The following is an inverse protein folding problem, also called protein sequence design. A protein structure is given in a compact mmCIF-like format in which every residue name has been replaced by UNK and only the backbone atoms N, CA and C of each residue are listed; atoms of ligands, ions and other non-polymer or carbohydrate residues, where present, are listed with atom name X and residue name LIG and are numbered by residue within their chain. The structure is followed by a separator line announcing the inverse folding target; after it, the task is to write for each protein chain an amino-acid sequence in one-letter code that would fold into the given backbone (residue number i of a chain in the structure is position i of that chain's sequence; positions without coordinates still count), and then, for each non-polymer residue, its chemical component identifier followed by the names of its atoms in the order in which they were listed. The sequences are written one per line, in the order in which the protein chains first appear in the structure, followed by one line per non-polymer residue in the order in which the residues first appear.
data_IF_129121351584
#
_entry.id   IF_129121351584
#
_cell.length_a   1.000
_cell.length_b   1.000
_cell.length_c   1.000
_cell.angle_alpha   90.00
_cell.angle_beta   90.00
_cell.angle_gamma   90.00
#
_symmetry.space_group_name_H-M   'P 1'
#
loop_
_entity.id
_entity.type
_entity.pdbx_description
1 polymer ?
#
# COMPACT_ATOMS: atom_id res chain seq x y z
N UNK A 1 14.18 -4.63 12.12
CA UNK A 1 13.58 -3.11 12.18
C UNK A 1 14.93 -1.72 10.90
N UNK A 2 14.33 -1.01 10.31
CA UNK A 2 15.56 -0.35 9.14
C UNK A 2 15.67 0.86 10.04
N UNK A 3 15.06 1.24 10.77
CA UNK A 3 15.83 2.22 11.98
C UNK A 3 15.37 1.53 13.77
N UNK A 4 16.45 2.05 14.38
CA UNK A 4 16.52 1.62 15.82
C UNK A 4 17.52 3.08 16.81
N UNK A 5 16.82 3.04 17.77
CA UNK A 5 17.53 3.93 18.45
C UNK A 5 16.83 3.87 19.87
N UNK A 6 17.98 4.02 21.13
CA UNK A 6 17.66 4.33 22.63
C UNK A 6 17.89 5.75 23.33
N UNK A 7 16.58 6.00 23.50
CA UNK A 7 16.48 6.96 24.29
C UNK A 7 18.03 6.99 25.16
N UNK A 8 18.49 8.10 25.51
CA UNK A 8 19.68 8.34 26.46
C UNK A 8 19.04 9.39 27.70
N UNK A 9 18.27 10.26 27.58
CA UNK A 9 17.61 11.04 28.72
C UNK A 9 16.06 11.76 28.10
N UNK A 10 15.54 12.01 29.44
CA UNK A 10 14.25 12.13 28.94
C UNK A 10 14.04 13.55 28.13
N UNK A 11 14.88 14.86 27.73
CA UNK A 11 15.09 15.49 27.36
C UNK A 11 14.98 15.32 25.55
N UNK A 12 15.53 14.12 25.47
CA UNK A 12 15.91 13.64 23.69
C UNK A 12 14.82 12.83 23.62
N UNK A 13 13.49 12.43 24.01
CA UNK A 13 12.26 11.53 23.81
C UNK A 13 11.73 12.24 22.59
N UNK A 14 11.21 13.45 22.74
CA UNK A 14 10.67 14.34 21.71
C UNK A 14 11.20 14.31 20.26
N UNK A 15 12.45 14.42 20.29
CA UNK A 15 13.33 14.66 19.04
C UNK A 15 13.57 13.25 18.56
N UNK A 16 13.72 12.36 19.47
CA UNK A 16 14.15 10.42 19.18
C UNK A 16 12.64 10.30 18.58
N UNK A 17 11.47 10.42 19.03
CA UNK A 17 10.14 10.16 18.58
C UNK A 17 10.14 10.80 17.46
N UNK A 18 10.12 12.25 17.05
CA UNK A 18 9.99 12.57 15.92
C UNK A 18 10.83 12.25 14.34
N UNK A 19 11.88 11.47 14.59
CA UNK A 19 12.86 10.61 14.24
C UNK A 19 12.47 9.51 13.74
N UNK A 20 11.88 8.50 14.91
CA UNK A 20 11.18 7.27 14.60
C UNK A 20 10.25 7.71 13.64
N UNK A 21 8.67 8.48 14.18
CA UNK A 21 7.81 8.73 13.00
C UNK A 21 8.30 9.04 11.71
N UNK A 22 9.22 9.87 11.29
CA UNK A 22 9.40 10.53 10.01
C UNK A 22 10.32 8.99 9.25
N UNK A 23 11.29 8.49 10.26
CA UNK A 23 11.48 6.73 9.51
C UNK A 23 10.20 5.98 9.23
N UNK A 24 9.07 5.90 9.81
CA UNK A 24 8.09 4.85 9.71
C UNK A 24 7.41 5.26 8.41
N UNK A 25 6.88 6.80 8.74
CA UNK A 25 6.68 7.11 7.12
C UNK A 25 6.96 6.64 5.85
N UNK A 26 8.22 5.87 5.90
CA UNK A 26 8.46 5.24 4.42
C UNK A 26 8.13 3.63 4.61
N UNK A 27 7.32 3.12 5.60
CA UNK A 27 6.83 2.14 5.52
C UNK A 27 7.32 1.10 6.49
N UNK A 28 8.56 1.42 6.98
CA UNK A 28 9.94 0.69 8.10
C UNK A 28 9.13 0.54 9.53
N UNK A 29 9.83 -0.66 9.75
CA UNK A 29 9.65 -0.62 11.59
C UNK A 29 10.72 0.31 11.61
N UNK A 30 10.40 1.25 12.52
CA UNK A 30 10.63 2.27 13.79
C UNK A 30 10.86 1.82 14.59
N UNK A 31 12.00 1.51 15.55
CA UNK A 31 12.20 1.02 16.73
C UNK A 31 12.47 1.66 17.70
N UNK A 32 11.85 2.28 18.88
CA UNK A 32 12.19 3.32 19.90
C UNK A 32 12.45 2.77 21.18
N UNK A 33 13.63 2.56 21.53
CA UNK A 33 14.03 1.98 23.04
C UNK A 33 13.51 3.30 24.61
N UNK A 34 12.78 2.64 24.72
CA UNK A 34 12.69 3.45 26.18
C UNK A 34 13.54 3.26 27.73
N UNK A 35 14.57 3.10 28.34
CA UNK A 35 15.04 2.83 29.06
C UNK A 35 14.04 3.35 30.61
N UNK A 36 13.97 2.90 31.65
CA UNK A 36 12.73 3.61 32.37
C UNK A 36 13.45 4.43 33.37
N UNK A 37 14.56 4.70 33.54
CA UNK A 37 15.24 5.86 34.21
C UNK A 37 14.81 7.36 33.44
N UNK A 38 15.22 7.04 32.40
CA UNK A 38 14.81 7.70 31.04
C UNK A 38 13.28 8.55 30.82
N UNK A 39 12.20 7.44 30.96
CA UNK A 39 10.48 8.05 31.41
C UNK A 39 10.42 8.27 32.90
N UNK A 40 11.09 8.57 33.99
CA UNK A 40 10.99 8.94 35.26
C UNK A 40 11.72 10.06 35.33
N UNK A 41 12.45 10.71 34.62
CA UNK A 41 13.20 12.01 34.60
C UNK A 41 12.49 13.32 34.10
N UNK A 42 12.45 14.28 34.39
CA UNK A 42 11.28 15.44 33.81
C UNK A 42 12.43 15.73 32.73
N UNK A 43 10.88 16.24 31.79
CA UNK A 43 11.51 16.50 30.67
C UNK A 43 11.62 17.73 30.28
N UNK A 44 12.07 18.19 29.11
CA UNK A 44 11.49 20.25 28.62
C UNK A 44 10.37 20.05 27.95
N UNK A 45 9.59 20.98 27.73
CA UNK A 45 8.40 20.61 27.06
C UNK A 45 8.54 21.42 25.64
N UNK A 46 9.42 20.78 25.03
CA UNK A 46 9.67 21.40 23.87
C UNK A 46 9.14 20.95 22.80
N UNK A 47 8.29 21.47 22.18
CA UNK A 47 7.51 20.98 20.63
C UNK A 47 8.17 20.67 19.58
N UNK A 48 8.38 19.93 19.30
CA UNK A 48 9.61 18.82 17.93
C UNK A 48 8.36 19.30 16.77
N UNK A 49 8.84 19.68 15.66
CA UNK A 49 7.95 19.24 14.52
C UNK A 49 8.33 18.14 13.98
N UNK A 50 7.48 17.49 13.94
CA UNK A 50 7.82 15.81 12.41
C UNK A 50 8.07 16.25 11.65
N UNK A 51 9.13 15.76 10.91
CA UNK A 51 9.71 16.22 9.46
C UNK A 51 9.20 15.59 8.82
N UNK A 52 8.13 16.04 7.42
CA UNK A 52 7.24 15.55 6.95
C UNK A 52 8.13 14.66 5.44
N UNK A 53 7.64 13.21 5.53
CA UNK A 53 8.23 12.43 4.78
C UNK A 53 8.82 13.16 3.45
N UNK A 54 9.55 12.74 2.55
CA UNK A 54 10.04 13.34 0.95
C UNK A 54 10.00 11.98 0.74
N UNK A 55 9.47 11.62 -0.74
CA UNK A 55 9.21 10.09 -1.46
C UNK A 55 9.65 10.65 -2.50
N UNK A 56 10.83 9.61 -3.49
CA UNK A 56 10.94 9.95 -4.51
C UNK A 56 10.38 9.94 -5.44
N UNK A 57 10.41 10.62 -6.91
CA UNK A 57 9.73 10.30 -7.86
C UNK A 57 9.12 9.02 -8.40
N UNK A 58 8.32 8.74 -9.27
CA UNK A 58 8.25 7.22 -9.87
C UNK A 58 9.40 7.24 -10.70
N UNK A 59 9.53 5.78 -10.43
CA UNK A 59 10.34 5.26 -11.62
C UNK A 59 9.91 4.90 -12.78
N UNK A 60 10.42 5.80 -13.53
CA UNK A 60 9.67 5.79 -15.52
C UNK A 60 9.88 4.36 -16.73
N UNK A 61 11.06 3.97 -15.85
CA UNK A 61 11.23 2.67 -15.95
C UNK A 61 10.35 1.43 -15.70
N UNK A 62 10.21 1.54 -14.19
CA UNK A 62 8.73 0.73 -13.64
C UNK A 62 7.42 0.92 -14.33
N UNK A 63 7.14 2.04 -14.46
CA UNK A 63 6.03 2.53 -14.65
C UNK A 63 5.75 1.84 -16.03
N UNK A 64 6.27 1.92 -17.28
CA UNK A 64 6.29 1.90 -18.63
C UNK A 64 6.52 0.16 -18.87
N UNK A 65 7.21 -0.51 -17.60
CA UNK A 65 7.01 -2.02 -17.46
C UNK A 65 5.44 -2.33 -17.13
N UNK A 66 4.97 -1.62 -16.19
CA UNK A 66 3.39 -1.76 -15.73
C UNK A 66 2.22 -1.17 -16.61
N UNK A 67 2.75 -0.28 -17.38
CA UNK A 67 1.93 0.24 -18.05
C UNK A 67 2.35 -1.23 -19.65
N UNK A 68 3.05 -1.58 -20.16
CA UNK A 68 3.69 -2.78 -20.89
C UNK A 68 2.43 -3.98 -20.44
N UNK A 69 2.61 -4.45 -19.28
CA UNK A 69 2.04 -5.24 -18.50
C UNK A 69 0.31 -5.19 -18.35
N UNK A 70 -0.36 -3.89 -18.18
CA UNK A 70 -1.95 -3.60 -18.35
C UNK A 70 -2.56 -4.24 -20.03
N UNK A 71 -1.23 -3.59 -20.61
CA UNK A 71 -1.98 -3.46 -22.48
C UNK A 71 -1.47 -5.26 -22.61
N UNK A 72 -0.93 -5.76 -22.45
CA UNK A 72 -0.64 -7.08 -22.84
C UNK A 72 -1.09 -8.58 -22.06
N UNK A 73 -1.62 -7.77 -20.79
CA UNK A 73 -2.20 -9.34 -19.95
C UNK A 73 -4.06 -9.27 -20.34
N UNK A 74 -4.03 -10.64 -20.30
CA UNK A 74 -5.54 -11.11 -20.73
C UNK A 74 -6.48 -11.21 -18.93
N UNK A 75 -5.98 -11.10 -17.98
CA UNK A 75 -6.54 -11.44 -16.47
C UNK A 75 -5.77 -10.44 -15.63
N UNK A 76 -5.69 -9.08 -15.51
CA UNK A 76 -5.06 -9.17 -14.56
C UNK A 76 -5.48 -8.15 -13.04
N UNK A 77 -4.65 -8.78 -11.82
CA UNK A 77 -4.89 -7.46 -11.29
C UNK A 77 -3.69 -7.06 -10.68
N UNK A 78 -4.48 -5.86 -10.06
CA UNK A 78 -3.35 -4.59 -9.22
C UNK A 78 -3.07 -5.34 -7.73
N UNK A 79 -2.68 -5.50 -7.11
CA UNK A 79 -2.60 -6.01 -5.61
C UNK A 79 -2.13 -4.72 -5.05
N UNK A 80 -2.48 -3.88 -4.42
CA UNK A 80 -2.46 -2.53 -3.52
C UNK A 80 -2.07 -2.79 -2.29
N UNK A 81 -0.70 -1.70 -1.61
CA UNK A 81 -0.70 -2.37 -0.51
C UNK A 81 -0.33 -0.90 0.48
N UNK A 82 -0.03 -0.48 1.56
CA UNK A 82 0.88 0.99 1.87
C UNK A 82 0.40 2.01 1.58
N UNK A 83 0.79 3.02 0.96
CA UNK A 83 0.38 4.18 0.48
C UNK A 83 -1.01 4.31 -0.79
N UNK A 84 -0.51 3.75 -1.34
CA UNK A 84 -1.50 2.83 -3.00
C UNK A 84 -3.05 3.07 -2.70
N UNK A 85 -2.77 2.51 -0.94
CA UNK A 85 -4.53 2.18 -0.41
C UNK A 85 -4.95 3.95 0.26
N UNK A 86 -4.39 4.54 -0.04
CA UNK A 86 -4.96 6.37 0.25
C UNK A 86 -5.97 6.72 -1.19
N UNK A 87 -6.88 7.58 -0.82
CA UNK A 87 -7.96 8.43 -1.34
C UNK A 87 -7.31 8.54 -2.91
N UNK A 88 -5.89 9.13 -3.05
CA UNK A 88 -5.28 9.60 -4.36
C UNK A 88 -4.79 7.95 -4.91
N UNK A 89 -3.83 7.48 -4.20
CA UNK A 89 -4.06 6.13 -5.15
C UNK A 89 -5.56 5.03 -5.42
N UNK A 90 -6.76 5.32 -4.74
CA UNK A 90 -7.67 4.46 -5.10
C UNK A 90 -8.19 5.00 -6.20
N UNK A 91 -8.21 6.42 -6.35
CA UNK A 91 -8.88 6.63 -7.67
C UNK A 91 -7.92 6.80 -8.55
N UNK A 92 -6.84 7.02 -8.47
CA UNK A 92 -6.06 6.68 -9.68
C UNK A 92 -5.75 4.74 -10.08
N UNK A 93 -6.28 3.95 -9.60
CA UNK A 93 -6.56 2.68 -9.56
C UNK A 93 -8.06 2.56 -10.48
N UNK A 94 -8.91 3.46 -9.46
CA UNK A 94 -10.39 3.28 -10.44
C UNK A 94 -10.62 3.86 -11.94
N UNK A 95 -8.75 4.76 -12.33
CA UNK A 95 -9.24 5.11 -13.53
C UNK A 95 -8.65 3.85 -14.48
N UNK A 96 -7.71 3.03 -13.84
CA UNK A 96 -6.89 2.13 -14.37
C UNK A 96 -7.98 1.06 -14.59
N UNK A 97 -8.89 0.82 -13.96
CA UNK A 97 -9.74 -0.42 -13.77
C UNK A 97 -11.10 0.37 -14.66
N UNK A 98 -10.90 1.31 -14.71
CA UNK A 98 -12.14 1.97 -15.78
C UNK A 98 -11.54 1.77 -17.30
N UNK A 99 -10.42 2.07 -17.43
CA UNK A 99 -9.42 1.99 -18.93
C UNK A 99 -8.89 0.17 -19.61
N UNK A 100 -8.67 0.02 -18.64
CA UNK A 100 -8.31 -1.66 -18.61
C UNK A 100 -8.85 -2.59 -18.27
N UNK A 101 -10.07 -2.28 -17.46
CA UNK A 101 -10.98 -3.48 -17.01
C UNK A 101 -9.81 -4.34 -15.67
N UNK A 102 -9.04 -4.34 -15.15
CA UNK A 102 -8.11 -4.89 -14.10
C UNK A 102 -8.83 -4.97 -12.43
N UNK A 103 -8.82 -6.01 -12.36
CA UNK A 103 -9.55 -6.25 -10.64
C UNK A 103 -8.14 -5.67 -9.92
N UNK A 104 -8.80 -4.73 -9.23
CA UNK A 104 -8.43 -4.34 -7.33
C UNK A 104 -8.33 -5.41 -6.78
N UNK A 105 -7.59 -5.30 -6.06
CA UNK A 105 -6.96 -6.08 -4.65
C UNK A 105 -6.62 -5.02 -3.67
N UNK A 106 -7.21 -5.94 -2.37
CA UNK A 106 -5.85 -5.08 -0.97
C UNK A 106 -4.72 -6.24 -0.45
N UNK A 107 -3.59 -5.88 -0.03
CA UNK A 107 -3.56 -6.77 0.75
C UNK A 107 -4.18 -7.50 1.80
N UNK A 108 -4.00 -8.53 2.14
CA UNK A 108 -4.71 -9.15 3.42
C UNK A 108 -4.52 -8.29 4.56
N UNK A 109 -3.48 -7.64 5.42
CA UNK A 109 -3.43 -6.97 6.82
C UNK A 109 -2.67 -5.71 5.98
N UNK A 110 -3.37 -4.67 5.71
CA UNK A 110 -3.31 -3.10 5.51
C UNK A 110 -3.15 -2.43 6.80
N UNK A 111 -2.11 -1.93 6.94
CA UNK A 111 -2.29 -0.70 7.95
C UNK A 111 -3.23 0.42 8.27
N UNK A 112 -3.32 0.52 6.72
CA UNK A 112 -4.55 2.05 6.62
C UNK A 112 -5.34 1.31 4.86
N UNK A 113 -6.53 1.74 4.95
CA UNK A 113 -7.35 1.87 3.79
C UNK A 113 -8.32 2.78 3.81
N UNK A 114 -8.24 3.92 3.08
CA UNK A 114 -9.10 4.53 2.63
C UNK A 114 -10.43 4.29 2.29
N UNK A 115 -11.20 4.61 2.76
CA UNK A 115 -13.17 3.73 2.00
C UNK A 115 -14.01 5.20 2.07
N UNK A 116 -14.97 4.84 1.49
CA UNK A 116 -16.38 5.63 1.31
C UNK A 116 -16.28 5.89 0.21
N UNK A 117 -17.45 6.62 -0.27
CA UNK A 117 -18.24 6.53 -1.48
C UNK A 117 -18.00 7.28 -2.47
N UNK A 118 -17.72 6.94 -3.44
CA UNK A 118 -16.85 7.39 -4.69
C UNK A 118 -15.58 7.05 -4.84
N UNK A 119 -14.95 5.90 -3.41
CA UNK A 119 -14.13 5.58 -3.53
C UNK A 119 -14.04 3.84 -4.48
N UNK A 120 -13.26 3.45 -4.94
CA UNK A 120 -13.49 1.74 -5.54
C UNK A 120 -13.55 0.92 -4.62
N UNK A 121 -14.41 -0.07 -4.90
CA UNK A 121 -14.36 -1.26 -3.61
C UNK A 121 -12.91 -2.34 -4.30
N UNK A 122 -12.78 -2.66 -3.49
CA UNK A 122 -11.29 -3.81 -3.71
C UNK A 122 -11.86 -4.98 -2.80
N UNK A 123 -11.14 -6.30 -3.33
CA UNK A 123 -11.28 -7.17 -2.73
C UNK A 123 -10.11 -7.62 -2.29
N UNK A 124 -10.42 -8.06 -0.41
CA UNK A 124 -8.88 -7.94 0.14
C UNK A 124 -8.51 -9.48 0.03
N UNK A 125 -7.55 -9.83 -0.63
CA UNK A 125 -7.03 -11.12 -0.30
C UNK A 125 -7.19 -12.40 0.98
N UNK A 126 -7.20 -13.00 0.31
CA UNK A 126 -7.89 -14.24 1.90
C UNK A 126 -6.69 -14.54 2.97
N UNK A 127 -6.76 -14.72 4.36
CA UNK A 127 -5.56 -15.24 5.13
C UNK A 127 -4.97 -16.41 4.51
N UNK A 128 -5.77 -17.29 4.77
CA UNK A 128 -5.10 -18.96 4.47
C UNK A 128 -4.95 -18.79 2.82
N UNK A 129 -3.46 -20.18 2.97
CA UNK A 129 -3.04 -19.93 1.78
C UNK A 129 -3.90 -20.15 0.85
N UNK A 130 -4.82 -21.52 0.81
CA UNK A 130 -5.30 -21.97 -0.08
C UNK A 130 -6.38 -21.36 -0.86
N UNK A 131 -7.31 -20.36 0.16
CA UNK A 131 -8.27 -19.19 -0.61
C UNK A 131 -7.14 -18.24 -0.96
N UNK A 132 -6.39 -17.86 -0.82
CA UNK A 132 -5.48 -16.54 -1.39
C UNK A 132 -4.61 -16.93 -2.88
N UNK A 133 -4.52 -17.96 -2.92
CA UNK A 133 -4.22 -19.03 -4.18
C UNK A 133 -5.17 -18.92 -5.42
N UNK A 134 -6.49 -19.68 -4.18
CA UNK A 134 -7.66 -19.57 -5.15
C UNK A 134 -8.19 -18.21 -5.55
N UNK A 135 -7.82 -17.29 -5.26
CA UNK A 135 -7.94 -15.54 -5.13
C UNK A 135 -7.37 -15.11 -6.08
N UNK A 136 -6.16 -15.51 -6.34
CA UNK A 136 -5.12 -15.02 -7.16
C UNK A 136 -5.11 -16.49 -8.70
N UNK A 137 -5.15 -17.31 -8.53
CA UNK A 137 -5.59 -18.23 -9.80
C UNK A 137 -6.08 -17.55 -11.12
N UNK A 138 -7.43 -16.98 -11.02
CA UNK A 138 -7.55 -16.21 -12.26
C UNK A 138 -7.19 -15.78 -12.99
N UNK A 139 -5.95 -14.69 -12.45
CA UNK A 139 -5.02 -14.16 -13.02
C UNK A 139 -4.08 -14.71 -13.91
N UNK A 140 -3.51 -14.03 -15.01
CA UNK A 140 -2.25 -14.12 -15.78
C UNK A 140 -1.01 -13.20 -15.43
N UNK A 141 -1.51 -11.91 -15.17
CA UNK A 141 -0.10 -11.00 -14.42
C UNK A 141 -0.94 -10.03 -12.74
N UNK A 142 -0.06 -10.34 -12.43
CA UNK A 142 -0.33 -9.39 -10.76
C UNK A 142 0.79 -8.56 -11.00
N UNK A 143 0.72 -7.28 -10.85
CA UNK A 143 0.96 -5.63 -10.46
C UNK A 143 0.83 -5.20 -9.33
N UNK A 144 2.10 -5.35 -8.80
CA UNK A 144 2.39 -5.13 -7.19
C UNK A 144 2.75 -3.59 -7.04
N UNK A 145 2.06 -2.67 -6.11
CA UNK A 145 2.19 -1.00 -5.77
C UNK A 145 1.71 -1.20 -4.51
N UNK A 146 3.28 -0.61 -4.02
CA UNK A 146 2.87 -0.53 -1.96
C UNK A 146 3.28 -2.05 -1.51
N UNK A 147 3.42 -2.69 -2.04
CA UNK A 147 3.64 -4.00 -1.43
C UNK A 147 4.31 -5.06 -2.32
N UNK A 148 5.31 -6.00 -1.43
CA UNK A 148 5.96 -7.02 -1.74
C UNK A 148 5.31 -8.46 -2.24
N UNK A 149 5.47 -9.41 -3.03
CA UNK A 149 4.63 -10.65 -3.46
C UNK A 149 3.87 -11.24 -2.46
N UNK A 150 2.66 -11.60 -2.41
CA UNK A 150 2.10 -12.03 -0.64
C UNK A 150 2.75 -13.60 -1.09
N UNK A 151 2.52 -13.88 0.34
CA UNK A 151 3.37 -14.82 0.66
C UNK A 151 2.69 -15.37 1.88
N UNK A 152 2.71 -16.99 2.32
CA UNK A 152 2.26 -17.28 3.78
C UNK A 152 2.89 -16.81 5.17
N UNK A 153 1.48 -16.85 6.06
CA UNK A 153 2.11 -16.10 7.27
C UNK A 153 3.08 -17.02 8.11
N UNK A 154 2.08 -18.44 8.08
CA UNK A 154 2.88 -19.68 8.20
C UNK A 154 3.30 -20.49 7.48
N UNK A 155 4.48 -21.42 7.75
CA UNK A 155 4.95 -22.56 7.56
C UNK A 155 3.43 -23.69 7.54
N UNK A 156 3.53 -23.86 6.61
CA UNK A 156 2.24 -25.22 6.40
C UNK A 156 3.15 -26.70 5.55
N UNK A 157 2.96 -27.61 6.18
CA UNK A 157 3.99 -28.72 6.02
C UNK A 157 2.94 -29.03 4.50
N UNK A 158 4.05 -29.45 3.49
CA UNK A 158 3.26 -29.75 2.20
C UNK A 158 2.97 -28.80 1.55
N UNK A 159 2.97 -27.54 1.75
CA UNK A 159 2.34 -25.89 1.56
C UNK A 159 3.11 -25.05 0.78
N UNK A 160 3.16 -24.59 -0.17
CA UNK A 160 3.86 -23.86 -1.03
C UNK A 160 3.33 -22.01 -0.23
N UNK A 161 4.91 -21.57 0.36
CA UNK A 161 5.03 -20.59 0.88
C UNK A 161 4.35 -19.43 -0.20
N UNK A 162 4.57 -18.60 -1.63
CA UNK A 162 4.24 -18.27 -1.76
C UNK A 162 3.13 -18.48 -2.64
N UNK A 163 2.48 -17.49 -3.26
CA UNK A 163 0.79 -17.48 -3.57
C UNK A 163 0.54 -17.37 -5.02
N UNK A 164 1.42 -16.66 -5.24
CA UNK A 164 1.44 -16.72 -7.16
C UNK A 164 2.23 -17.93 -7.62
N UNK A 165 1.76 -18.50 -8.95
CA UNK A 165 2.56 -19.70 -9.65
C UNK A 165 3.56 -19.06 -10.37
N UNK A 166 4.51 -20.17 -10.84
CA UNK A 166 5.09 -19.83 -11.89
C UNK A 166 4.72 -19.34 -12.98
N UNK A 167 3.82 -19.53 -13.73
CA UNK A 167 2.93 -19.11 -14.96
C UNK A 167 2.37 -18.20 -14.71
N UNK A 168 2.17 -16.79 -13.80
CA UNK A 168 1.93 -15.94 -13.66
C UNK A 168 2.75 -14.93 -13.45
N UNK A 169 2.58 -14.14 -14.15
CA UNK A 169 3.54 -12.90 -14.27
C UNK A 169 3.13 -11.82 -12.74
N UNK A 170 4.48 -11.85 -12.59
CA UNK A 170 3.95 -10.89 -11.22
C UNK A 170 5.79 -9.27 -11.72
N UNK A 171 4.84 -7.95 -11.57
CA UNK A 171 5.75 -6.75 -11.45
C UNK A 171 5.55 -6.05 -10.55
N UNK A 172 6.63 -5.84 -9.51
CA UNK A 172 6.21 -5.01 -8.81
C UNK A 172 7.01 -3.25 -9.16
N UNK A 173 5.75 -2.30 -9.70
CA UNK A 173 6.25 -0.91 -10.33
C UNK A 173 6.62 0.12 -9.49
N UNK A 174 6.77 -0.26 -7.91
CA UNK A 174 7.24 0.99 -7.16
C UNK A 174 8.16 0.29 -6.44
N UNK A 175 9.74 1.52 -6.42
CA UNK A 175 10.55 1.35 -5.66
C UNK A 175 10.67 1.30 -4.09
N UNK A 176 11.04 1.52 -3.58
CA UNK A 176 11.68 1.75 -1.73
C UNK A 176 12.05 3.40 -2.13
N UNK A 177 11.10 3.46 -0.83
CA UNK A 177 10.98 5.37 -0.95
C UNK A 177 10.27 6.19 -1.86
N UNK A 178 9.41 5.02 -3.00
CA UNK A 178 8.37 6.33 -3.40
C UNK A 178 7.36 5.97 -3.11
N UNK A 179 5.87 6.87 -3.09
CA UNK A 179 4.95 6.83 -2.64
C UNK A 179 3.88 6.15 -3.89
N UNK A 180 3.37 5.02 -3.21
CA UNK A 180 2.67 3.96 -4.38
C UNK A 180 1.70 4.81 -4.45
N UNK A 181 0.94 5.67 -4.25
CA UNK A 181 -0.04 6.42 -4.95
C UNK A 181 0.37 7.85 -5.78
N UNK A 182 1.49 8.08 -6.23
CA UNK A 182 1.95 8.93 -7.14
C UNK A 182 2.55 7.77 -8.00
N UNK A 183 3.09 6.37 -7.81
CA UNK A 183 3.32 5.92 -8.83
C UNK A 183 1.90 5.02 -9.57
N UNK A 184 0.86 5.01 -9.14
CA UNK A 184 -0.78 4.43 -10.09
C UNK A 184 -0.92 5.75 -10.72
N UNK A 185 -0.65 7.31 -10.49
CA UNK A 185 -1.01 8.14 -10.90
C UNK A 185 -0.28 8.45 -12.15
N UNK A 186 1.01 7.65 -12.13
CA UNK A 186 2.04 8.07 -13.16
C UNK A 186 1.63 7.20 -14.62
N UNK A 187 1.23 5.20 -13.58
CA UNK A 187 0.59 4.80 -14.60
C UNK A 187 -0.64 4.85 -15.10
N UNK A 188 -1.61 5.40 -14.43
CA UNK A 188 -2.81 6.31 -15.38
C UNK A 188 -2.70 6.43 -16.37
N UNK A 189 -1.82 7.94 -16.39
CA UNK A 189 -1.28 8.81 -17.68
C UNK A 189 -0.13 8.00 -18.05
N UNK A 190 0.15 7.04 -18.08
CA UNK A 190 1.08 6.31 -18.96
C UNK A 190 0.42 5.45 -19.85
N UNK A 191 -0.71 5.00 -19.71
CA UNK A 191 -1.59 4.17 -20.25
C UNK A 191 -3.05 4.96 -20.72
N UNK A 192 -2.97 6.25 -20.67
CA UNK A 192 -4.12 7.66 -21.15
C UNK A 192 -5.31 7.02 -20.23
N UNK A 193 -5.53 6.76 -19.19
CA UNK A 193 -7.27 6.68 -18.21
C UNK A 193 -7.19 8.03 -17.95
N UNK A 194 -9.00 7.44 -18.24
CA UNK A 194 -9.75 8.89 -18.29
C UNK A 194 -9.53 9.76 -16.77
N UNK A 195 -9.57 11.12 -16.77
CA UNK A 195 -8.93 11.76 -15.86
C UNK A 195 -10.38 11.88 -14.09
N UNK A 196 -11.62 11.83 -15.49
CA UNK A 196 -12.86 11.37 -14.07
C UNK A 196 -12.78 9.35 -13.86
N UNK A 197 -13.25 9.64 -12.77
CA UNK A 197 -13.62 8.69 -12.08
C UNK A 197 -14.87 7.88 -11.08
N UNK A 198 -15.85 9.34 -11.33
CA UNK A 198 -17.20 9.10 -10.77
C UNK A 198 -17.81 8.24 -11.13
N UNK A 199 -17.77 7.81 -12.93
CA UNK A 199 -18.74 6.42 -13.31
C UNK A 199 -18.05 5.36 -13.49
N UNK A 200 -16.64 5.52 -12.78
CA UNK A 200 -15.86 4.28 -12.72
C UNK A 200 -16.50 2.79 -12.14
N UNK A 201 -16.39 1.81 -12.84
CA UNK A 201 -17.49 0.68 -12.55
C UNK A 201 -16.94 0.12 -11.40
N UNK A 202 -18.04 -0.35 -10.05
CA UNK A 202 -17.11 -1.03 -8.75
C UNK A 202 -16.95 0.35 -7.82
N UNK A 203 -17.82 1.27 -7.66
CA UNK A 203 -17.12 2.54 -6.96
C UNK A 203 -18.13 2.03 -5.35
N UNK A 204 -18.05 2.32 -4.72
CA UNK A 204 -18.64 2.66 -3.23
C UNK A 204 -20.20 3.37 -3.12
N UNK A 205 -21.43 3.15 -2.86
CA UNK A 205 -22.48 3.93 -3.22
C UNK A 205 -21.95 4.98 -1.21
N UNK A 206 -22.61 5.90 -1.60
CA UNK A 206 -23.22 7.22 -0.69
C UNK A 206 -23.71 6.13 0.38
N UNK A 207 -23.51 6.18 1.32
CA UNK A 207 -24.12 5.99 2.82
C UNK A 207 -25.31 6.81 2.74
N UNK A 208 -26.56 6.71 3.44
CA UNK A 208 -27.95 6.91 2.90
C UNK A 208 -28.10 6.87 5.05
N UNK A 209 -28.15 7.88 5.38
CA UNK A 209 -28.04 7.65 6.91
C UNK A 209 -29.53 7.78 7.10
N UNK A 210 -29.92 6.50 7.95
CA UNK A 210 -31.49 6.35 8.31
C UNK A 210 -31.60 7.77 8.85
N UNK A 211 -33.09 7.41 8.44
CA UNK A 211 -33.44 8.83 9.43
C UNK A 211 -33.85 8.27 10.52
N UNK A 212 -33.15 8.66 11.88
CA UNK A 212 -33.81 8.63 13.64
C UNK A 212 -34.76 8.77 13.10
N UNK A 213 -35.82 7.90 14.37
CA UNK A 213 -37.06 8.58 14.91
C UNK A 213 -37.09 9.78 15.77
#
# INVERSE_FOLDING_TARGET
SGWQRQIRSADDASRDMAEALSAAAYGQIATLIAPADAMWEEASNERIDIPSATFDPPDEGLVAEGARCLKEGRKIALLLGGRALSRRGLVAAARLRAALGCDLLSVTFPPRVERGAGLPLLSRLPYFPKQAMSALAPYDTVILVGTEEPVAFFGYKGGRSRFLDDRQQRVRIDADRQDGAAVLEALAEAVNAPAGWEDCPGLAAAFKRPDLP
#
